data_IF_004111866773
#
_entry.id   IF_004111866773
#
_cell.length_a   1.000
_cell.length_b   1.000
_cell.length_c   1.000
_cell.angle_alpha   90.00
_cell.angle_beta   90.00
_cell.angle_gamma   90.00
#
_symmetry.space_group_name_H-M   'P 1'
#
loop_
_entity.id
_entity.type
_entity.pdbx_description
1 polymer ?
#
# COMPACT_ATOMS: atom_id res chain seq x y z
N UNK A 1 -21.02 21.52 0.28
CA UNK A 1 -20.65 21.82 -0.94
C UNK A 1 -20.11 20.69 -0.74
N UNK A 2 -21.25 19.43 -1.64
CA UNK A 2 -20.30 18.14 -2.44
C UNK A 2 -20.25 17.31 -1.41
N UNK A 3 -21.05 16.85 -0.45
CA UNK A 3 -20.96 15.64 0.06
C UNK A 3 -21.71 14.00 -0.60
N UNK A 4 -20.60 14.10 -2.05
CA UNK A 4 -21.44 12.87 -2.95
C UNK A 4 -20.30 12.79 -3.80
N UNK A 5 -19.33 12.73 -3.88
CA UNK A 5 -18.42 12.14 -4.61
C UNK A 5 -17.54 11.10 -4.00
N UNK A 6 -18.16 10.08 -3.74
CA UNK A 6 -17.50 8.75 -3.08
C UNK A 6 -16.63 8.38 -3.69
N UNK A 7 -15.07 8.87 -3.94
CA UNK A 7 -13.85 8.50 -4.85
C UNK A 7 -13.09 7.33 -4.40
N UNK A 8 -14.21 6.09 -5.23
CA UNK A 8 -14.00 4.71 -4.55
C UNK A 8 -12.67 4.53 -5.06
N UNK A 9 -11.61 3.74 -4.76
CA UNK A 9 -10.49 3.61 -5.15
C UNK A 9 -9.52 2.09 -4.25
N UNK A 10 -8.36 1.67 -5.39
CA UNK A 10 -7.79 0.62 -4.09
C UNK A 10 -7.04 0.85 -3.24
N UNK A 11 -7.54 0.90 -1.98
CA UNK A 11 -6.54 0.97 -0.59
C UNK A 11 -5.58 -0.27 -0.11
N UNK A 12 -4.09 0.44 -0.23
CA UNK A 12 -3.57 -1.12 0.68
C UNK A 12 -2.78 -0.70 1.73
N UNK A 13 -2.94 -1.20 2.98
CA UNK A 13 -2.29 -1.21 4.50
C UNK A 13 -1.98 -2.06 5.34
N UNK A 14 -0.61 -1.51 5.98
CA UNK A 14 -0.20 -2.82 6.49
C UNK A 14 -0.64 -2.61 7.85
N UNK A 15 -1.24 -3.75 8.60
CA UNK A 15 -1.88 -3.82 9.93
C UNK A 15 -0.78 -4.52 10.92
N UNK A 16 -0.55 -4.14 12.04
CA UNK A 16 0.12 -4.85 12.92
C UNK A 16 -0.71 -5.50 14.55
N UNK A 17 -0.21 -7.01 13.73
CA UNK A 17 -1.40 -7.85 14.79
C UNK A 17 -1.22 -8.00 16.48
N UNK A 18 -0.20 -7.80 16.25
CA UNK A 18 0.73 -8.22 18.15
C UNK A 18 -0.15 -7.37 18.40
N UNK A 19 -0.25 -8.13 19.61
CA UNK A 19 -1.00 -7.16 21.12
C UNK A 19 0.18 -7.40 22.33
N UNK A 20 0.86 -5.80 22.20
CA UNK A 20 1.63 -5.55 23.00
C UNK A 20 2.29 -4.16 23.30
N UNK A 21 2.99 -3.94 24.23
CA UNK A 21 3.83 -2.66 24.12
C UNK A 21 5.41 -2.45 23.69
N UNK A 22 4.81 -3.29 22.31
CA UNK A 22 6.11 -3.47 20.99
C UNK A 22 5.62 -1.78 20.24
N UNK A 23 7.14 -1.11 20.32
CA UNK A 23 7.00 -0.18 19.14
C UNK A 23 7.87 -0.24 18.55
N UNK A 24 7.75 -0.25 17.03
CA UNK A 24 8.50 -0.36 15.91
C UNK A 24 8.54 0.33 15.00
N UNK A 25 9.57 1.08 14.57
CA UNK A 25 9.74 1.75 13.05
C UNK A 25 9.66 0.87 12.01
N UNK A 26 9.08 0.97 10.75
CA UNK A 26 9.01 0.15 9.81
C UNK A 26 9.67 1.45 8.55
N UNK A 27 10.36 1.90 7.55
CA UNK A 27 10.14 2.39 6.52
C UNK A 27 9.89 0.89 5.61
N UNK A 28 8.46 1.63 4.54
CA UNK A 28 8.40 0.70 3.85
C UNK A 28 7.46 1.50 2.30
N UNK A 29 8.06 0.36 1.55
CA UNK A 29 7.60 0.21 0.18
C UNK A 29 6.43 -0.44 -0.67
N UNK A 30 5.45 0.03 -1.00
CA UNK A 30 4.69 -0.46 -1.61
C UNK A 30 4.58 -0.40 -3.22
N UNK A 31 4.88 -1.28 -4.28
CA UNK A 31 5.00 -1.52 -5.54
C UNK A 31 4.16 -2.60 -6.15
N UNK A 32 3.58 -2.43 -7.73
CA UNK A 32 2.67 -3.34 -8.35
C UNK A 32 3.57 -3.21 -9.39
N UNK A 33 2.92 -4.89 -10.26
CA UNK A 33 3.67 -5.51 -11.50
C UNK A 33 2.85 -4.82 -12.46
N UNK A 34 3.55 -4.16 -13.21
CA UNK A 34 3.05 -3.00 -14.16
C UNK A 34 3.45 -3.59 -15.75
N UNK A 35 1.96 -4.21 -16.83
CA UNK A 35 2.05 -3.94 -18.31
C UNK A 35 3.19 -2.60 -18.95
N UNK A 36 3.76 -2.79 -19.80
CA UNK A 36 4.15 -4.62 -20.84
C UNK A 36 5.18 -4.88 -20.04
N UNK A 37 6.16 -4.07 -19.25
CA UNK A 37 7.38 -5.07 -18.49
C UNK A 37 7.26 -6.30 -18.22
N UNK A 38 5.92 -5.98 -16.94
CA UNK A 38 5.83 -6.77 -16.05
C UNK A 38 6.87 -6.69 -15.21
N UNK A 39 7.63 -5.28 -14.83
CA UNK A 39 8.27 -5.43 -13.92
C UNK A 39 7.57 -4.45 -12.19
N UNK A 40 8.33 -4.95 -11.36
CA UNK A 40 7.42 -4.16 -10.00
C UNK A 40 7.80 -2.34 -10.01
N UNK A 41 6.94 -1.63 -10.33
CA UNK A 41 6.77 -0.65 -10.24
C UNK A 41 6.49 0.40 -8.74
N UNK A 42 7.52 0.79 -8.08
CA UNK A 42 7.07 1.42 -6.40
C UNK A 42 5.94 2.56 -6.59
N UNK A 43 4.54 2.19 -5.85
CA UNK A 43 3.30 2.90 -5.90
C UNK A 43 3.74 4.17 -4.72
N UNK A 44 4.06 3.75 -3.43
CA UNK A 44 3.73 4.32 -2.28
C UNK A 44 5.32 4.08 -1.71
N UNK A 45 5.69 5.06 -1.26
CA UNK A 45 7.02 5.31 0.59
C UNK A 45 6.14 5.80 1.17
N UNK A 46 6.59 5.10 2.45
CA UNK A 46 6.26 5.87 3.91
C UNK A 46 6.76 5.22 4.96
N UNK A 47 7.31 6.01 5.86
CA UNK A 47 7.69 5.75 7.33
C UNK A 47 6.89 6.07 8.56
N UNK A 48 6.45 4.89 9.14
CA UNK A 48 5.50 4.60 10.30
C UNK A 48 6.35 3.65 11.80
N UNK A 49 6.10 4.45 12.93
CA UNK A 49 6.11 3.34 13.94
C UNK A 49 4.84 3.12 14.66
N UNK A 50 4.78 2.11 14.50
CA UNK A 50 3.46 1.48 14.93
C UNK A 50 3.27 1.06 16.50
N UNK A 51 2.16 1.86 16.93
CA UNK A 51 2.14 1.39 17.86
C UNK A 51 0.85 0.56 18.19
N UNK A 52 0.41 -0.47 19.14
CA UNK A 52 -0.31 -1.42 18.50
C UNK A 52 -1.61 -1.43 18.34
N UNK A 53 -2.39 -2.04 17.27
CA UNK A 53 -3.77 -2.03 16.55
C UNK A 53 -4.13 -0.96 15.97
N UNK A 54 -3.39 0.03 15.29
CA UNK A 54 -3.02 0.58 13.72
C UNK A 54 -2.72 -0.03 13.00
N UNK A 55 -3.13 0.24 11.86
CA UNK A 55 -2.87 0.00 10.37
C UNK A 55 -2.28 1.66 10.00
N UNK A 56 -1.45 1.46 8.86
CA UNK A 56 -0.85 2.21 8.27
C UNK A 56 -0.65 2.14 6.15
N UNK A 57 -1.03 3.13 5.68
CA UNK A 57 -0.81 2.57 3.92
C UNK A 57 -1.31 3.88 3.53
N UNK A 58 -1.80 3.77 2.27
CA UNK A 58 -2.39 4.85 1.20
C UNK A 58 -3.60 4.76 0.70
N UNK A 59 -4.70 5.44 0.66
CA UNK A 59 -5.94 5.44 0.44
C UNK A 59 -5.97 4.72 -1.07
N UNK A 60 -5.44 5.71 -1.84
CA UNK A 60 -5.73 5.48 -3.25
C UNK A 60 -4.39 5.09 -3.83
N UNK A 61 -3.91 3.86 -3.68
CA UNK A 61 -2.51 3.67 -4.11
C UNK A 61 -1.85 4.11 -5.50
N UNK A 62 -2.76 3.83 -6.46
CA UNK A 62 -2.55 3.94 -8.02
C UNK A 62 -2.68 4.90 -8.50
N UNK A 63 -3.65 5.94 -7.62
CA UNK A 63 -3.93 7.24 -7.70
C UNK A 63 -4.61 7.32 -8.96
N UNK A 64 -5.65 6.49 -9.29
CA UNK A 64 -7.00 6.62 -9.89
C UNK A 64 -8.58 6.09 -9.29
N UNK A 65 -9.50 6.48 -9.80
CA UNK A 65 -10.20 5.73 -9.72
C UNK A 65 -10.58 4.41 -9.79
N UNK A 66 -11.73 4.15 -8.88
CA UNK A 66 -12.06 2.38 -8.70
C UNK A 66 -11.88 1.91 -10.42
N UNK A 67 -13.21 2.76 -11.36
CA UNK A 67 -13.65 2.06 -12.52
C UNK A 67 -12.44 1.96 -13.13
N UNK A 68 -11.45 3.09 -13.51
CA UNK A 68 -10.78 2.90 -13.99
C UNK A 68 -9.25 1.70 -13.69
N UNK A 69 -9.12 1.12 -12.44
CA UNK A 69 -8.78 0.31 -11.55
C UNK A 69 -8.90 -0.86 -12.41
N UNK A 70 -10.13 -1.28 -12.39
CA UNK A 70 -10.40 -2.92 -12.80
C UNK A 70 -11.45 -2.86 -14.17
N UNK A 71 -10.80 -1.78 -15.14
CA UNK A 71 -11.03 -1.75 -16.63
C UNK A 71 -10.58 -2.88 -17.29
N UNK A 72 -10.67 -3.23 -18.19
CA UNK A 72 -10.32 -4.28 -19.16
C UNK A 72 -9.00 -4.07 -19.65
N UNK A 73 -8.56 -2.83 -20.27
CA UNK A 73 -7.25 -2.02 -20.37
C UNK A 73 -6.37 -1.93 -19.03
N UNK A 74 -6.63 -2.32 -17.96
CA UNK A 74 -5.58 -1.61 -16.60
C UNK A 74 -4.59 -2.36 -16.77
N UNK A 75 -3.41 -1.71 -17.32
CA UNK A 75 -1.94 -2.34 -17.02
C UNK A 75 -1.69 -2.88 -15.93
N UNK A 76 -2.37 -2.59 -14.74
CA UNK A 76 -2.01 -3.65 -13.12
C UNK A 76 -2.72 -5.01 -13.21
N UNK A 77 -3.43 -5.59 -14.26
CA UNK A 77 -3.87 -6.98 -14.26
C UNK A 77 -3.19 -7.37 -15.06
N UNK A 78 -2.23 -8.26 -15.25
CA UNK A 78 -1.65 -9.57 -15.97
C UNK A 78 -2.38 -11.13 -16.07
N UNK A 79 -2.65 -11.16 -16.93
CA UNK A 79 -3.57 -11.99 -17.04
C UNK A 79 -4.86 -12.07 -15.71
N UNK A 80 -5.21 -11.34 -15.89
CA UNK A 80 -6.23 -11.12 -14.46
C UNK A 80 -5.98 -11.20 -13.37
N UNK A 81 -4.85 -11.47 -12.84
CA UNK A 81 -3.95 -11.21 -11.44
C UNK A 81 -3.51 -10.00 -11.43
N UNK A 82 -3.46 -9.37 -10.30
CA UNK A 82 -2.82 -7.58 -9.92
C UNK A 82 -1.80 -8.64 -8.91
N UNK A 83 -0.62 -8.10 -9.11
CA UNK A 83 0.39 -8.29 -8.31
C UNK A 83 0.81 -7.12 -7.87
N UNK A 84 0.76 -7.61 -6.09
CA UNK A 84 1.32 -6.76 -5.53
C UNK A 84 2.57 -6.54 -4.33
N UNK A 85 3.81 -5.72 -4.34
CA UNK A 85 4.89 -5.86 -3.29
C UNK A 85 4.70 -4.90 -2.31
N UNK A 86 4.78 -5.81 -0.62
CA UNK A 86 5.08 -4.48 0.27
C UNK A 86 6.85 -5.20 0.28
N UNK A 87 7.88 -4.39 0.70
CA UNK A 87 8.66 -4.17 1.20
C UNK A 87 9.04 -3.30 2.42
N UNK A 88 9.61 -4.35 3.38
CA UNK A 88 9.16 -3.08 4.90
C UNK A 88 10.76 -3.71 5.34
N UNK A 89 11.09 -2.41 6.09
CA UNK A 89 12.48 -2.20 6.51
C UNK A 89 12.68 -1.95 8.10
N UNK A 90 12.43 -2.89 9.00
CA UNK A 90 12.53 -2.28 10.53
C UNK A 90 13.75 -1.82 10.57
N UNK A 91 13.42 -0.44 11.70
CA UNK A 91 14.44 0.12 12.31
C UNK A 91 14.81 -0.23 13.69
N UNK A 92 15.52 -1.05 13.83
CA UNK A 92 16.06 -1.27 15.64
C UNK A 92 16.29 0.27 15.93
N UNK A 93 16.04 -0.16 17.00
CA UNK A 93 16.19 1.42 17.93
C UNK A 93 17.42 0.43 18.38
N UNK A 94 18.55 0.96 18.42
CA UNK A 94 19.71 0.48 18.76
C UNK A 94 20.11 1.20 20.53
N UNK A 95 19.53 -0.05 21.54
CA UNK A 95 19.38 0.09 23.22
C UNK A 95 20.91 0.44 23.25
N UNK A 96 21.45 2.02 23.52
CA UNK A 96 22.56 2.12 24.30
C UNK A 96 22.47 2.27 25.68
#
# INVERSE_FOLDING_TARGET
>A
MDQQSSFHCFGLFLGMQEKGAVSFGVDYEFAAREKPSQDYACKYKGNYTFTGGKAVGYRNLFGIPWTSFIAEDSQYFIDGILHLRAELTIKRTDLH
#
